data_IF_609020899873
#
_entry.id   IF_609020899873
#
_cell.length_a   1.000
_cell.length_b   1.000
_cell.length_c   1.000
_cell.angle_alpha   90.00
_cell.angle_beta   90.00
_cell.angle_gamma   90.00
#
_symmetry.space_group_name_H-M   'P 1'
#
loop_
_entity.id
_entity.type
_entity.pdbx_description
1 polymer ?
#
# COMPACT_ATOMS: atom_id res chain seq x y z
N UNK A 1 -14.55 -1.04 -14.17
CA UNK A 1 -15.60 -1.75 -14.30
C UNK A 1 -14.97 -1.38 -12.78
N UNK A 2 -15.90 -1.75 -11.39
CA UNK A 2 -15.26 -1.60 -10.21
C UNK A 2 -15.11 -3.16 -9.63
N UNK A 3 -14.13 -3.74 -9.22
CA UNK A 3 -13.88 -5.24 -8.41
C UNK A 3 -15.41 -4.98 -7.16
N UNK A 4 -15.65 -6.39 -7.08
CA UNK A 4 -16.35 -6.71 -5.79
C UNK A 4 -15.09 -6.86 -4.91
N UNK A 5 -15.78 -6.21 -4.03
CA UNK A 5 -14.87 -6.18 -2.44
C UNK A 5 -14.48 -7.12 -2.09
N UNK A 6 -13.31 -7.88 -1.67
CA UNK A 6 -12.59 -8.93 -1.79
C UNK A 6 -12.93 -9.27 0.70
N UNK A 7 -13.91 -10.08 0.36
CA UNK A 7 -14.19 -10.11 1.69
C UNK A 7 -12.97 -10.60 3.03
N UNK A 8 -11.70 -11.10 2.47
CA UNK A 8 -10.82 -11.53 3.15
C UNK A 8 -10.34 -10.07 3.99
N UNK A 9 -10.37 -9.15 2.86
CA UNK A 9 -9.55 -7.83 3.19
C UNK A 9 -10.11 -7.33 4.78
N UNK A 10 -11.71 -7.12 4.75
CA UNK A 10 -12.58 -6.73 5.41
C UNK A 10 -11.79 -8.09 7.17
N UNK A 11 -12.40 -9.07 7.04
CA UNK A 11 -12.09 -9.77 7.69
C UNK A 11 -10.26 -9.93 8.75
N UNK A 12 -9.25 -9.66 8.07
CA UNK A 12 -7.96 -8.83 8.48
C UNK A 12 -7.85 -7.80 9.31
N UNK A 13 -8.88 -6.51 8.36
CA UNK A 13 -8.69 -5.76 8.74
C UNK A 13 -8.12 -5.60 10.29
N UNK A 14 -9.21 -5.60 11.39
CA UNK A 14 -8.77 -5.62 13.07
C UNK A 14 -7.57 -6.01 13.43
N UNK A 15 -6.97 -7.33 12.68
CA UNK A 15 -5.82 -7.69 13.03
C UNK A 15 -4.77 -7.05 12.82
N UNK A 16 -4.71 -6.75 11.39
CA UNK A 16 -3.54 -5.93 10.74
C UNK A 16 -3.40 -4.11 11.61
N UNK A 17 -4.66 -3.76 11.92
CA UNK A 17 -5.09 -2.42 12.32
C UNK A 17 -4.24 -2.71 13.91
N UNK A 18 -4.55 -3.81 14.18
CA UNK A 18 -3.78 -3.68 16.08
C UNK A 18 -2.12 -4.00 15.87
N UNK A 19 -1.92 -5.07 15.00
CA UNK A 19 -0.73 -5.17 14.94
C UNK A 19 0.45 -4.09 14.82
N UNK A 20 0.25 -3.01 13.81
CA UNK A 20 0.45 -2.17 13.31
C UNK A 20 0.51 -0.90 14.57
N UNK A 21 -0.68 -0.80 15.18
CA UNK A 21 -0.94 -0.14 16.27
C UNK A 21 -0.15 -0.40 17.26
N UNK A 22 0.78 -1.58 18.00
CA UNK A 22 1.00 -2.10 19.02
C UNK A 22 2.70 -2.27 18.49
N UNK A 23 3.23 -2.08 16.93
CA UNK A 23 4.89 -1.71 16.63
C UNK A 23 4.75 -0.48 16.62
N UNK A 24 4.04 0.64 16.30
CA UNK A 24 4.26 1.74 16.36
C UNK A 24 4.41 2.70 18.02
N UNK A 25 3.34 1.80 18.62
CA UNK A 25 3.82 2.38 20.06
C UNK A 25 4.61 1.58 20.82
N UNK A 26 5.58 0.62 20.17
CA UNK A 26 6.78 -0.33 21.12
C UNK A 26 7.96 0.84 19.78
N UNK A 27 7.94 1.60 19.04
CA UNK A 27 9.00 2.49 18.42
C UNK A 27 8.92 3.72 19.03
N UNK A 28 7.92 4.40 19.10
CA UNK A 28 7.48 5.29 20.22
C UNK A 28 8.19 5.41 21.56
N UNK A 29 8.27 4.31 22.28
CA UNK A 29 8.74 3.86 23.33
C UNK A 29 10.66 3.85 23.04
N UNK A 30 10.80 3.33 22.15
CA UNK A 30 11.81 3.35 21.44
C UNK A 30 12.63 4.61 21.21
N UNK A 31 11.83 6.20 21.41
CA UNK A 31 12.48 7.37 20.92
C UNK A 31 12.41 7.33 19.56
N UNK A 32 11.47 6.63 18.78
CA UNK A 32 11.72 7.04 16.90
C UNK A 32 10.68 8.22 17.31
N UNK A 33 10.95 9.23 16.87
CA UNK A 33 10.15 10.94 16.10
C UNK A 33 9.62 10.51 15.26
N UNK A 34 9.89 10.05 14.13
CA UNK A 34 9.71 9.74 12.36
C UNK A 34 8.73 8.64 12.42
N UNK A 35 7.75 8.38 12.40
CA UNK A 35 6.81 7.49 11.98
C UNK A 35 5.73 7.61 11.36
N UNK A 36 5.53 6.30 10.24
CA UNK A 36 4.40 6.74 9.42
C UNK A 36 2.94 6.73 9.99
N UNK A 37 1.77 7.38 10.15
CA UNK A 37 0.57 7.62 10.24
C UNK A 37 0.32 5.80 10.54
N UNK A 38 -0.87 6.17 11.40
CA UNK A 38 -1.35 4.33 11.62
C UNK A 38 -2.62 4.73 10.76
N UNK A 39 -2.46 3.83 10.08
CA UNK A 39 -3.47 3.42 8.97
C UNK A 39 -4.67 3.09 9.65
N UNK A 40 -5.98 3.53 9.31
CA UNK A 40 -7.34 3.10 9.93
C UNK A 40 -8.15 2.15 8.86
N UNK A 41 -8.79 1.21 9.93
CA UNK A 41 -9.74 0.31 9.58
C UNK A 41 -9.79 0.04 7.67
N UNK A 42 -10.78 0.76 7.76
CA UNK A 42 -11.09 1.69 5.79
C UNK A 42 -9.07 1.83 4.98
N UNK A 43 -8.60 2.70 5.44
CA UNK A 43 -7.57 2.46 4.17
C UNK A 43 -6.61 0.96 4.57
N UNK A 44 -6.88 0.09 5.17
CA UNK A 44 -6.05 -1.36 5.60
C UNK A 44 -6.90 -2.07 4.80
N UNK A 45 -8.05 -2.11 4.68
CA UNK A 45 -8.97 -2.71 3.84
C UNK A 45 -8.80 -2.18 2.66
N UNK A 46 -8.92 -1.44 2.14
CA UNK A 46 -8.91 -0.40 0.61
C UNK A 46 -7.60 -0.96 -0.35
N UNK A 47 -6.25 -0.92 0.48
CA UNK A 47 -4.85 -1.31 0.42
C UNK A 47 -5.03 -2.67 -0.32
N UNK A 48 -5.53 -3.67 0.82
CA UNK A 48 -5.60 -4.79 0.28
C UNK A 48 -6.54 -5.35 -0.76
N UNK A 49 -7.75 -4.96 -0.47
CA UNK A 49 -8.45 -5.19 -1.33
C UNK A 49 -7.56 -4.93 -3.04
N UNK A 50 -7.15 -3.77 -3.27
CA UNK A 50 -6.84 -2.71 -4.47
C UNK A 50 -5.52 -3.42 -4.59
N UNK A 51 -4.73 -4.28 -3.82
CA UNK A 51 -3.02 -4.73 -3.82
C UNK A 51 -3.59 -6.31 -4.72
N UNK A 52 -5.10 -6.91 -3.73
CA UNK A 52 -5.18 -8.33 -4.11
C UNK A 52 -5.77 -8.20 -5.52
N UNK A 53 -6.42 -7.09 -6.24
CA UNK A 53 -7.35 -7.37 -7.08
C UNK A 53 -6.72 -7.00 -8.66
N UNK A 54 -5.18 -6.06 -8.45
CA UNK A 54 -3.72 -5.56 -9.24
C UNK A 54 -3.09 -6.86 -9.53
N UNK A 55 -2.79 -8.10 -8.29
CA UNK A 55 -1.97 -8.58 -8.35
C UNK A 55 -2.75 -10.16 -9.26
N UNK A 56 -4.12 -10.34 -9.59
CA UNK A 56 -4.65 -10.80 -10.56
C UNK A 56 -4.58 -10.82 -11.82
N UNK A 57 -4.51 -9.37 -12.28
CA UNK A 57 -4.58 -8.71 -13.54
C UNK A 57 -3.13 -8.86 -14.43
N UNK A 58 -3.26 -8.85 -15.49
CA UNK A 58 -1.78 -8.80 -16.25
C UNK A 58 -1.52 -7.67 -17.52
N UNK A 59 -0.16 -7.18 -17.35
CA UNK A 59 0.32 -6.37 -18.43
C UNK A 59 1.10 -7.26 -19.44
N UNK A 60 0.46 -6.85 -20.81
CA UNK A 60 1.53 -7.70 -21.36
C UNK A 60 1.99 -9.15 -21.24
N UNK A 61 0.84 -10.02 -20.63
CA UNK A 61 1.02 -11.20 -20.37
C UNK A 61 2.17 -11.35 -19.32
N UNK A 62 2.35 -10.03 -18.70
CA UNK A 62 3.36 -10.36 -17.34
C UNK A 62 2.17 -10.17 -15.87
N UNK A 63 2.77 -11.13 -15.02
CA UNK A 63 2.08 -10.48 -13.58
C UNK A 63 2.42 -9.59 -12.67
N UNK A 64 1.93 -8.46 -12.75
CA UNK A 64 2.10 -7.10 -12.07
C UNK A 64 3.12 -7.56 -10.75
N UNK A 65 4.35 -6.92 -10.62
CA UNK A 65 4.79 -6.91 -8.95
C UNK A 65 5.00 -5.63 -8.43
N UNK A 66 4.50 -5.33 -7.46
CA UNK A 66 4.28 -4.14 -6.75
C UNK A 66 4.43 -4.01 -5.17
N UNK A 67 4.95 -3.39 -4.54
CA UNK A 67 4.64 -3.32 -3.25
C UNK A 67 4.49 -2.19 -3.06
N UNK A 68 3.14 -2.11 -1.91
CA UNK A 68 2.64 -0.95 -1.36
C UNK A 68 3.48 -0.22 0.35
N UNK A 69 3.76 1.01 0.29
CA UNK A 69 4.00 1.25 1.76
C UNK A 69 3.22 2.53 1.78
N UNK A 70 2.54 3.00 3.82
CA UNK A 70 1.78 3.60 3.80
C UNK A 70 2.42 4.68 4.53
N UNK A 71 2.89 5.70 3.70
CA UNK A 71 3.81 6.52 4.69
C UNK A 71 3.63 7.83 4.07
N UNK A 72 4.02 8.90 4.67
CA UNK A 72 3.75 10.38 3.45
C UNK A 72 5.07 10.51 3.11
N UNK A 73 5.16 11.30 1.64
CA UNK A 73 6.45 11.11 0.90
C UNK A 73 7.93 11.61 1.81
N UNK A 74 7.74 12.39 3.02
CA UNK A 74 8.86 13.62 3.25
C UNK A 74 9.45 12.01 4.17
N UNK A 75 9.12 10.57 4.44
CA UNK A 75 9.58 9.72 5.03
C UNK A 75 10.29 8.08 4.17
N UNK A 76 9.84 8.65 2.77
CA UNK A 76 10.15 8.18 1.52
C UNK A 76 11.82 8.00 1.22
N UNK A 77 12.40 9.35 1.95
CA UNK A 77 13.90 9.57 1.68
C UNK A 77 13.92 10.30 0.14
N UNK A 78 13.77 9.60 -0.97
CA UNK A 78 14.18 10.34 -2.22
C UNK A 78 12.97 10.25 -3.20
N UNK A 79 11.75 10.59 -2.42
CA UNK A 79 10.14 10.34 -3.43
C UNK A 79 10.48 11.38 -4.81
N UNK A 80 10.09 10.21 -5.74
CA UNK A 80 9.40 10.54 -7.20
C UNK A 80 7.81 10.71 -6.32
N UNK A 81 7.14 11.73 -7.34
CA UNK A 81 6.23 12.51 -6.56
C UNK A 81 5.44 12.49 -8.28
N UNK A 82 3.77 11.99 -8.21
CA UNK A 82 3.24 12.25 -9.49
C UNK A 82 2.70 14.20 -9.34
N UNK A 83 2.62 14.48 -10.32
CA UNK A 83 1.92 16.08 -10.48
C UNK A 83 0.50 16.15 -10.21
N UNK A 84 -0.22 15.01 -10.84
CA UNK A 84 -1.44 14.68 -10.24
C UNK A 84 -1.25 13.49 -9.49
N UNK A 85 -2.40 13.38 -8.41
CA UNK A 85 -3.07 12.27 -7.62
C UNK A 85 -3.71 11.14 -8.41
N UNK A 86 -2.90 9.82 -8.09
CA UNK A 86 -3.34 9.03 -8.95
C UNK A 86 -4.48 8.05 -8.14
N UNK A 87 -5.38 7.54 -8.44
CA UNK A 87 -6.28 7.10 -7.70
C UNK A 87 -6.21 5.25 -7.34
N UNK A 88 -6.01 5.43 -6.13
CA UNK A 88 -5.74 3.56 -5.58
C UNK A 88 -6.41 3.12 -6.24
N UNK A 89 -6.35 2.38 -7.55
CA UNK A 89 -7.56 0.97 -7.77
C UNK A 89 -6.39 0.29 -8.73
N UNK A 90 -7.13 -1.05 -9.06
CA UNK A 90 -6.30 -2.22 -9.16
C UNK A 90 -5.93 -2.19 -10.69
N UNK A 91 -6.47 -1.53 -11.37
CA UNK A 91 -5.90 -0.82 -12.79
C UNK A 91 -4.97 0.22 -12.57
N UNK A 92 -5.02 1.06 -11.82
CA UNK A 92 -3.51 2.34 -11.82
C UNK A 92 -2.06 1.02 -10.99
N UNK A 93 -2.44 0.59 -10.15
CA UNK A 93 -1.28 -0.14 -9.99
C UNK A 93 -0.39 -1.03 -10.64
N UNK A 94 -1.86 -1.86 -11.30
CA UNK A 94 -1.18 -2.83 -12.62
C UNK A 94 0.00 -2.08 -13.46
N UNK A 95 -0.92 -0.44 -14.19
CA UNK A 95 0.14 -0.15 -15.27
C UNK A 95 0.98 0.64 -14.56
N UNK A 96 1.24 1.12 -13.20
CA UNK A 96 2.91 1.28 -12.50
C UNK A 96 3.30 0.24 -12.69
N UNK A 97 3.21 -0.73 -12.16
CA UNK A 97 3.96 -1.89 -11.72
C UNK A 97 5.35 -1.91 -12.14
N UNK A 98 5.51 -2.11 -13.53
CA UNK A 98 6.67 -2.38 -15.02
C UNK A 98 7.71 -1.06 -14.62
N UNK A 99 7.14 0.06 -14.02
CA UNK A 99 7.96 1.31 -13.65
C UNK A 99 8.43 1.18 -12.51
N UNK A 100 8.08 0.47 -11.54
CA UNK A 100 8.49 0.23 -9.97
C UNK A 100 8.92 -0.97 -9.50
N UNK A 101 9.09 -1.86 -10.67
CA UNK A 101 9.42 -3.34 -10.08
C UNK A 101 10.77 -3.85 -9.55
N UNK A 102 11.85 -2.87 -9.69
CA UNK A 102 12.79 -3.05 -9.09
C UNK A 102 13.12 -2.10 -7.56
N UNK A 103 13.64 -2.85 -6.64
CA UNK A 103 13.68 -2.30 -4.97
C UNK A 103 15.18 -1.45 -5.18
N UNK A 104 15.22 -0.75 -6.25
CA UNK A 104 16.73 -0.25 -6.13
C UNK A 104 16.70 1.38 -5.97
N UNK A 105 15.64 2.11 -6.67
CA UNK A 105 15.92 3.32 -6.39
C UNK A 105 14.14 3.93 -6.54
N UNK A 106 13.76 4.21 -5.67
CA UNK A 106 12.73 5.47 -5.65
C UNK A 106 12.43 6.27 -4.48
#
# INVERSE_FOLDING_TARGET
MTEPAYPAARSVTATVQAHFARHLAAARLQGRRESAPQPDAQTIEAIIDTAFWASLRREEGYSPKISLAFLPPELAGQPLTFERRLPLTPTTLSRLAPAVERPGIH
#
